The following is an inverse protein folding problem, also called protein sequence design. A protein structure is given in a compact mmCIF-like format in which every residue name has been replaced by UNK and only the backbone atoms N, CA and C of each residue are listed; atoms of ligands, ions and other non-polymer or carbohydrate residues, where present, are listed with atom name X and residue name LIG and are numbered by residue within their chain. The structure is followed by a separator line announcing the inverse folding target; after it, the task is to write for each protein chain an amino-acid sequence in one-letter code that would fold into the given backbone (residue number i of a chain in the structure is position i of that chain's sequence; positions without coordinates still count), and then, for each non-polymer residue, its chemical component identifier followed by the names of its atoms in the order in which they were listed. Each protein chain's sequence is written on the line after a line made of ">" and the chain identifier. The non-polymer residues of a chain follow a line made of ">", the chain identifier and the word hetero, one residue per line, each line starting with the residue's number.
data_IF_740046533029
#
_entry.id   IF_740046533029
#
_cell.length_a   1.000
_cell.length_b   1.000
_cell.length_c   1.000
_cell.angle_alpha   90.00
_cell.angle_beta   90.00
_cell.angle_gamma   90.00
#
_symmetry.space_group_name_H-M   'P 1'
#
loop_
_entity.id
_entity.type
_entity.pdbx_description
1 polymer ?
#
# COMPACT_ATOMS: atom_id res chain seq x y z
N UNK A 1 5.48 7.33 19.11
CA UNK A 1 5.59 7.17 17.84
C UNK A 1 7.12 7.97 17.16
N UNK A 2 7.83 8.64 18.12
CA UNK A 2 9.22 8.98 17.09
C UNK A 2 10.07 8.47 18.03
N UNK A 3 9.74 7.55 18.84
CA UNK A 3 11.20 6.87 19.44
C UNK A 3 11.09 5.30 18.58
N UNK A 4 9.54 5.03 18.02
CA UNK A 4 9.15 3.74 17.49
C UNK A 4 9.78 3.70 15.99
N UNK A 5 10.51 4.60 15.79
CA UNK A 5 11.29 4.14 13.77
C UNK A 5 12.67 4.08 13.92
N UNK A 6 12.72 3.53 15.82
CA UNK A 6 14.15 3.17 15.77
C UNK A 6 14.36 1.28 15.96
N UNK A 7 13.43 0.84 15.56
CA UNK A 7 13.33 -0.81 16.19
C UNK A 7 12.39 -1.57 15.59
N UNK A 8 13.13 -2.66 15.57
CA UNK A 8 11.93 -4.09 15.69
C UNK A 8 10.58 -4.31 15.73
N UNK A 9 10.22 -3.08 16.14
CA UNK A 9 8.66 -3.11 16.25
C UNK A 9 7.48 -3.47 15.49
N UNK A 10 7.61 -2.81 13.71
CA UNK A 10 7.11 -3.00 12.55
C UNK A 10 7.36 -4.52 12.88
N UNK A 11 5.91 -5.09 12.74
CA UNK A 11 5.92 -6.78 11.94
C UNK A 11 4.88 -6.35 10.47
N UNK A 12 5.99 -7.09 9.25
CA UNK A 12 5.40 -7.41 7.92
C UNK A 12 4.71 -8.84 7.78
N UNK A 13 3.80 -9.04 8.01
CA UNK A 13 2.94 -10.29 7.35
C UNK A 13 2.91 -10.30 5.70
N UNK A 14 3.16 -11.11 5.21
CA UNK A 14 2.89 -11.51 3.63
C UNK A 14 1.67 -12.72 3.43
N UNK A 15 0.68 -11.91 2.83
CA UNK A 15 -0.51 -12.83 1.95
C UNK A 15 -0.31 -13.34 0.71
N UNK A 16 -0.39 -14.88 0.44
CA UNK A 16 -0.14 -15.15 -0.71
C UNK A 16 -1.32 -14.32 -1.62
N UNK A 17 -1.66 -14.09 -2.58
CA UNK A 17 -2.13 -13.96 -3.57
C UNK A 17 -2.04 -14.97 -4.93
N UNK A 18 -2.73 -16.07 -5.14
CA UNK A 18 -3.26 -16.91 -5.85
C UNK A 18 -4.16 -16.30 -7.67
N UNK A 19 -3.27 -16.76 -8.64
CA UNK A 19 -3.60 -17.01 -9.62
C UNK A 19 -4.40 -18.07 -10.12
N UNK A 20 -6.06 -17.92 -10.30
CA UNK A 20 -6.43 -19.15 -10.12
C UNK A 20 -6.75 -20.02 -11.90
N UNK A 21 -5.99 -18.86 -12.52
CA UNK A 21 -6.12 -19.15 -14.26
C UNK A 21 -4.43 -20.02 -14.55
N UNK A 22 -3.93 -19.17 -13.64
CA UNK A 22 -2.18 -20.20 -14.06
C UNK A 22 -1.66 -20.87 -12.50
N UNK A 23 -2.60 -21.13 -11.90
CA UNK A 23 -2.58 -22.28 -10.81
C UNK A 23 -1.73 -21.96 -9.89
N UNK A 24 -0.99 -20.33 -9.69
CA UNK A 24 0.43 -20.73 -8.87
C UNK A 24 0.08 -19.35 -8.34
N UNK A 25 1.12 -18.68 -7.41
CA UNK A 25 1.10 -18.07 -6.36
C UNK A 25 1.76 -16.28 -7.14
N UNK A 26 1.16 -15.89 -7.55
CA UNK A 26 1.19 -14.42 -8.26
C UNK A 26 1.67 -12.96 -7.74
N UNK A 27 1.00 -13.02 -6.37
CA UNK A 27 1.45 -11.61 -5.63
C UNK A 27 1.43 -11.97 -3.94
N UNK A 28 2.06 -10.99 -3.36
CA UNK A 28 1.94 -11.10 -1.71
C UNK A 28 1.03 -10.07 -0.97
N UNK A 29 0.46 -10.13 -0.79
CA UNK A 29 -0.38 -8.72 -0.24
C UNK A 29 0.12 -8.48 1.63
N UNK A 30 1.16 -7.86 1.59
CA UNK A 30 1.45 -6.84 2.59
C UNK A 30 0.38 -6.23 3.63
N UNK A 31 0.47 -6.56 4.97
CA UNK A 31 0.15 -6.33 6.00
C UNK A 31 1.02 -5.99 7.18
N UNK A 32 1.13 -4.72 7.53
CA UNK A 32 1.77 -4.20 8.65
C UNK A 32 0.90 -3.77 9.59
N UNK A 33 1.84 -4.35 11.03
CA UNK A 33 1.32 -4.54 12.01
C UNK A 33 2.25 -3.88 13.42
N UNK A 34 2.28 -2.76 14.45
CA UNK A 34 3.11 -2.69 15.26
C UNK A 34 2.68 -3.87 16.51
N UNK A 35 4.05 -3.62 17.35
CA UNK A 35 4.26 -4.37 18.34
C UNK A 35 4.05 -3.17 19.43
N UNK A 36 3.45 -3.64 20.80
CA UNK A 36 3.01 -2.80 21.70
C UNK A 36 3.64 -3.47 22.50
N UNK A 37 4.29 -2.45 23.92
CA UNK A 37 4.90 -2.74 24.69
C UNK A 37 4.34 -3.61 26.04
N UNK A 38 2.96 -3.77 26.15
CA UNK A 38 1.72 -4.17 26.51
C UNK A 38 1.75 -6.26 25.73
N UNK A 39 2.18 -6.43 24.83
CA UNK A 39 2.53 -7.38 24.18
C UNK A 39 1.19 -7.14 22.85
N UNK A 40 0.36 -6.48 22.79
CA UNK A 40 -0.64 -5.71 21.98
C UNK A 40 -0.36 -5.80 20.60
N UNK A 41 -0.66 -6.13 19.68
CA UNK A 41 -0.31 -5.42 18.37
C UNK A 41 -1.80 -4.66 17.61
N UNK A 42 -1.25 -3.18 17.38
CA UNK A 42 -1.85 -2.66 16.45
C UNK A 42 -2.07 -2.79 14.93
N UNK A 43 -3.09 -3.32 14.72
CA UNK A 43 -3.61 -3.23 12.93
C UNK A 43 -3.26 -2.16 12.57
N UNK A 44 -2.94 -2.45 11.07
CA UNK A 44 -3.36 -1.37 9.95
C UNK A 44 -3.77 -0.12 9.92
N UNK A 45 -4.95 -0.16 10.18
CA UNK A 45 -6.01 0.56 10.24
C UNK A 45 -5.78 1.64 11.43
N UNK A 46 -5.15 1.23 12.52
CA UNK A 46 -5.09 2.30 13.87
C UNK A 46 -3.39 3.02 13.99
N UNK A 47 -2.85 2.37 13.07
CA UNK A 47 -1.44 2.95 12.98
C UNK A 47 -1.60 3.78 11.65
N UNK A 48 -2.09 3.74 11.11
CA UNK A 48 -2.55 5.19 9.91
C UNK A 48 -2.77 6.06 10.52
N UNK A 49 -4.07 5.35 11.48
CA UNK A 49 -4.75 6.85 12.31
C UNK A 49 -4.26 7.84 12.97
N UNK A 50 -3.60 6.98 13.90
CA UNK A 50 -2.68 7.17 15.15
C UNK A 50 -1.20 8.17 14.43
N UNK A 51 -0.42 7.52 12.97
CA UNK A 51 0.56 8.23 12.17
C UNK A 51 0.01 9.76 11.72
N UNK A 52 -1.30 9.69 11.44
CA UNK A 52 -1.88 10.81 10.42
C UNK A 52 -2.22 12.00 12.06
N UNK A 53 -3.15 11.64 12.91
CA UNK A 53 -2.73 12.11 13.87
C UNK A 53 -1.57 12.77 14.53
N UNK A 54 -0.43 12.58 14.15
CA UNK A 54 0.44 12.74 15.05
C UNK A 54 1.34 13.40 13.82
N UNK A 55 1.07 13.61 12.92
CA UNK A 55 1.68 14.32 11.62
C UNK A 55 2.89 13.31 11.64
N UNK A 56 3.02 11.68 11.61
CA UNK A 56 4.01 11.35 11.31
C UNK A 56 3.90 9.99 10.15
N UNK A 57 2.62 10.57 9.47
CA UNK A 57 2.04 9.90 8.22
C UNK A 57 2.84 8.99 7.34
N UNK A 58 3.32 10.72 6.40
CA UNK A 58 4.43 10.26 5.48
C UNK A 58 5.82 9.30 6.32
N UNK A 59 6.03 9.96 7.21
CA UNK A 59 7.44 9.33 7.98
C UNK A 59 7.33 7.96 7.84
N UNK A 60 5.97 7.13 8.46
CA UNK A 60 6.13 5.96 8.81
C UNK A 60 5.41 5.17 7.61
N UNK A 61 5.18 5.90 6.29
CA UNK A 61 4.53 5.51 5.09
C UNK A 61 5.98 4.32 5.00
N UNK A 62 7.15 6.04 4.28
CA UNK A 62 8.09 5.90 3.76
C UNK A 62 8.87 4.48 4.07
N UNK A 63 9.06 4.70 5.71
CA UNK A 63 9.62 4.02 6.18
C UNK A 63 9.33 2.24 5.90
N UNK A 64 7.94 2.25 6.01
CA UNK A 64 7.40 0.84 5.75
C UNK A 64 7.41 0.47 4.32
N UNK A 65 7.26 1.21 3.55
CA UNK A 65 7.66 0.62 1.93
C UNK A 65 9.22 0.31 2.40
N UNK A 66 10.31 1.44 2.07
CA UNK A 66 11.38 0.67 2.59
C UNK A 66 11.84 -0.45 3.74
N UNK A 67 11.51 -0.64 4.29
CA UNK A 67 11.45 -2.01 5.03
C UNK A 67 10.98 -3.13 4.58
N UNK A 68 9.81 -3.10 3.45
CA UNK A 68 9.43 -4.01 2.73
C UNK A 68 9.96 -3.78 1.61
N UNK A 69 10.31 -3.49 0.50
CA UNK A 69 10.93 -3.24 -0.93
C UNK A 69 12.52 -4.08 -0.30
N UNK A 70 12.89 -3.49 0.79
CA UNK A 70 14.46 -4.57 1.43
C UNK A 70 14.57 -5.70 1.65
N UNK A 71 12.97 -5.59 2.25
CA UNK A 71 13.18 -7.47 2.32
C UNK A 71 13.08 -8.07 0.92
N UNK A 72 11.79 -7.60 0.01
CA UNK A 72 11.72 -8.02 -1.09
C UNK A 72 13.08 -8.53 -1.87
N UNK A 73 13.66 -7.54 -1.87
CA UNK A 73 15.34 -7.16 -2.54
C UNK A 73 16.06 -8.68 -1.93
N UNK A 74 16.53 -8.41 -0.62
CA UNK A 74 17.25 -9.48 0.23
C UNK A 74 16.83 -11.25 -0.07
N UNK A 75 15.89 -11.32 -0.12
CA UNK A 75 14.79 -12.61 -0.48
C UNK A 75 14.94 -13.04 -1.78
N UNK A 76 15.20 -12.55 -2.42
CA UNK A 76 14.82 -12.38 -3.97
C UNK A 76 13.25 -12.88 -4.15
N UNK A 77 12.75 -12.24 -4.16
CA UNK A 77 11.21 -12.47 -3.81
C UNK A 77 10.92 -12.66 -5.45
N UNK A 78 10.76 -11.59 -6.25
CA UNK A 78 10.58 -11.75 -7.55
C UNK A 78 11.33 -12.77 -8.78
N UNK A 79 12.18 -13.19 -8.32
CA UNK A 79 13.26 -13.85 -9.25
C UNK A 79 11.95 -15.54 -8.51
N UNK A 80 11.74 -15.29 -7.49
CA UNK A 80 10.90 -16.78 -6.92
C UNK A 80 9.52 -16.94 -7.26
N UNK A 81 9.24 -16.37 -8.83
CA UNK A 81 8.27 -15.81 -9.64
C UNK A 81 7.14 -15.12 -9.08
N UNK A 82 6.74 -14.86 -7.97
CA UNK A 82 6.03 -13.65 -6.93
C UNK A 82 6.13 -11.86 -8.09
N UNK A 83 4.84 -11.96 -9.17
CA UNK A 83 5.17 -10.98 -9.97
C UNK A 83 4.80 -9.99 -9.66
N UNK A 84 3.86 -9.71 -8.02
CA UNK A 84 3.54 -8.45 -7.58
C UNK A 84 3.53 -8.57 -5.68
N UNK A 85 4.15 -6.62 -5.71
CA UNK A 85 3.39 -6.66 -4.03
C UNK A 85 2.63 -5.72 -3.41
N UNK A 86 1.25 -6.16 -3.04
CA UNK A 86 0.15 -5.72 -2.88
C UNK A 86 0.30 -4.43 -1.71
N UNK A 87 0.49 -3.44 -1.59
CA UNK A 87 0.78 -2.61 -0.29
C UNK A 87 -0.77 -1.86 -0.21
N UNK A 88 -1.05 -1.97 1.25
CA UNK A 88 -2.69 -0.83 1.01
C UNK A 88 -2.16 0.30 1.58
N UNK A 89 -2.56 1.58 1.48
CA UNK A 89 -2.79 2.74 1.15
C UNK A 89 -3.69 3.69 1.93
N UNK A 90 -4.23 4.49 2.17
CA UNK A 90 -4.64 5.32 2.33
C UNK A 90 -5.03 6.19 1.89
N UNK A 91 -6.26 7.13 1.08
CA UNK A 91 -5.95 8.42 0.38
C UNK A 91 -4.96 8.94 1.08
N UNK A 92 -4.92 9.58 2.15
CA UNK A 92 -3.77 10.48 2.73
C UNK A 92 -2.49 9.95 2.31
N UNK A 93 -1.90 8.91 2.29
CA UNK A 93 -0.84 8.31 1.41
C UNK A 93 -0.26 8.96 0.24
N UNK A 94 -1.61 9.11 -0.62
CA UNK A 94 -1.08 9.20 -1.67
C UNK A 94 -1.66 10.54 -2.06
N UNK A 95 -2.10 11.64 -1.17
CA UNK A 95 -2.38 13.10 -1.28
C UNK A 95 -1.73 13.77 -2.30
N UNK A 96 -0.39 13.62 -2.61
CA UNK A 96 0.59 14.58 -3.37
C UNK A 96 1.42 14.50 -4.27
N UNK A 97 1.64 14.41 -5.23
CA UNK A 97 2.62 14.39 -6.47
C UNK A 97 3.92 13.66 -5.42
N UNK A 98 4.68 14.89 -4.67
CA UNK A 98 5.74 14.95 -3.99
C UNK A 98 5.55 13.36 -3.15
N UNK A 99 4.73 13.11 -2.65
CA UNK A 99 4.82 11.87 -2.20
C UNK A 99 5.21 10.59 -2.51
N UNK A 100 4.10 10.77 -4.11
CA UNK A 100 4.74 9.46 -4.74
C UNK A 100 6.17 9.52 -5.35
N UNK A 101 6.50 10.72 -5.43
CA UNK A 101 7.77 11.01 -6.04
C UNK A 101 9.22 9.85 -5.17
N UNK A 102 8.61 10.40 -3.67
CA UNK A 102 9.57 9.74 -2.48
C UNK A 102 9.37 7.70 -2.70
N UNK A 103 7.96 7.96 -3.17
CA UNK A 103 7.76 5.93 -3.50
C UNK A 103 8.44 5.58 -4.61
N UNK A 104 8.62 6.18 -5.90
CA UNK A 104 9.40 6.39 -6.90
C UNK A 104 11.07 6.21 -6.40
N UNK A 105 11.28 7.21 -5.89
CA UNK A 105 12.64 7.09 -5.12
C UNK A 105 13.16 5.87 -4.58
N UNK A 106 12.28 5.43 -3.90
CA UNK A 106 12.82 3.99 -2.96
C UNK A 106 12.50 3.21 -3.79
N UNK A 107 12.35 2.87 -4.64
CA UNK A 107 11.75 1.64 -5.94
C UNK A 107 12.71 1.81 -6.88
N UNK A 108 13.34 2.79 -7.38
CA UNK A 108 14.91 3.09 -8.20
C UNK A 108 15.89 2.93 -7.43
N UNK A 109 16.09 3.35 -6.22
CA UNK A 109 17.21 2.85 -5.49
C UNK A 109 17.07 1.45 -5.17
N UNK A 110 16.18 0.37 -4.79
CA UNK A 110 16.51 -0.67 -4.72
C UNK A 110 15.99 -1.72 -6.07
N UNK A 111 16.06 -0.72 -7.49
CA UNK A 111 16.39 -1.04 -8.97
C UNK A 111 14.78 -2.34 -8.82
N UNK A 112 14.05 -1.94 -8.33
CA UNK A 112 12.36 -2.21 -8.28
C UNK A 112 11.23 -1.31 -9.26
N UNK A 113 11.08 -2.28 -10.65
CA UNK A 113 9.80 -1.52 -11.03
C UNK A 113 8.96 -1.38 -10.92
N UNK A 114 8.11 -0.38 -11.08
CA UNK A 114 6.67 0.38 -10.20
C UNK A 114 5.31 -0.67 -10.68
N UNK A 115 5.58 -1.34 -11.98
CA UNK A 115 4.85 -2.29 -12.10
C UNK A 115 4.94 -3.47 -11.13
N UNK A 116 5.83 -3.74 -10.72
CA UNK A 116 5.65 -4.49 -9.53
C UNK A 116 5.67 -4.09 -8.17
N UNK A 117 4.26 -3.14 -8.59
CA UNK A 117 3.77 -2.75 -6.52
C UNK A 117 2.39 -2.35 -7.17
N UNK A 118 1.53 -3.30 -6.37
CA UNK A 118 0.46 -2.89 -6.79
C UNK A 118 -0.44 -2.10 -5.56
N UNK A 119 -0.28 -0.94 -5.46
CA UNK A 119 -1.01 0.25 -4.66
C UNK A 119 -2.61 0.23 -3.88
N UNK A 120 -2.77 -0.90 -3.07
CA UNK A 120 -4.13 -0.95 -3.06
C UNK A 120 -4.74 0.32 -2.23
N UNK A 121 -5.70 1.04 -2.66
CA UNK A 121 -6.20 2.60 -2.14
C UNK A 121 -7.63 1.64 -1.40
N UNK A 122 -7.91 2.34 -0.25
CA UNK A 122 -9.19 2.21 0.43
C UNK A 122 -9.36 3.72 0.25
N UNK A 123 -10.93 3.79 -0.84
CA UNK A 123 -11.27 5.14 -0.53
C UNK A 123 -12.32 5.88 0.43
N UNK A 124 -11.73 6.15 1.23
CA UNK A 124 -12.46 7.34 2.28
C UNK A 124 -12.15 8.95 1.64
N UNK A 125 -13.12 9.66 2.68
CA UNK A 125 -13.87 11.22 2.07
C UNK A 125 -12.55 11.96 2.37
N UNK A 126 -11.17 11.08 2.59
CA UNK A 126 -10.29 12.55 3.14
C UNK A 126 -9.85 13.40 2.15
N UNK A 127 -9.86 13.07 1.12
CA UNK A 127 -9.49 13.64 -0.28
C UNK A 127 -10.68 14.10 -1.08
N UNK A 128 -10.45 15.20 -1.72
CA UNK A 128 -11.74 16.16 -3.11
C UNK A 128 -11.38 14.83 -4.30
N UNK A 129 -12.65 14.55 -4.52
CA UNK A 129 -12.54 13.77 -5.68
C UNK A 129 -11.59 13.94 -6.83
N UNK A 130 -11.73 15.40 -7.15
CA UNK A 130 -10.66 15.73 -8.60
C UNK A 130 -9.15 15.15 -7.75
N UNK A 131 -8.56 16.12 -6.58
CA UNK A 131 -7.20 15.69 -6.33
C UNK A 131 -7.08 13.89 -6.06
N UNK A 132 -7.82 13.07 -5.68
CA UNK A 132 -7.80 11.71 -5.51
C UNK A 132 -7.56 11.01 -6.85
N UNK A 133 -8.27 11.74 -8.18
CA UNK A 133 -8.35 11.03 -9.45
C UNK A 133 -6.88 11.57 -10.12
N UNK A 134 -6.29 12.68 -9.75
CA UNK A 134 -5.65 13.47 -10.80
C UNK A 134 -4.18 12.51 -10.17
N UNK A 135 -4.01 11.98 -8.25
CA UNK A 135 -3.02 11.30 -7.46
C UNK A 135 -3.02 10.12 -8.24
N UNK A 136 -4.46 9.47 -8.67
CA UNK A 136 -4.53 7.79 -9.36
C UNK A 136 -3.24 7.97 -10.30
N UNK A 137 -4.18 9.19 -11.16
CA UNK A 137 -3.92 9.04 -12.76
C UNK A 137 -1.85 9.11 -12.45
N UNK A 138 -1.86 10.06 -12.02
CA UNK A 138 -0.07 10.56 -11.13
C UNK A 138 0.63 8.76 -11.45
N UNK A 139 0.02 8.33 -10.08
CA UNK A 139 0.42 6.74 -9.84
C UNK A 139 0.59 5.58 -11.16
N UNK A 140 -0.43 5.58 -12.08
CA UNK A 140 -0.29 4.98 -13.10
C UNK A 140 0.80 5.51 -14.26
N UNK A 141 1.03 6.80 -14.21
CA UNK A 141 1.52 7.34 -15.16
C UNK A 141 3.11 7.10 -14.58
N UNK A 142 3.40 6.88 -13.46
CA UNK A 142 4.68 5.93 -12.99
C UNK A 142 4.85 4.88 -12.81
N UNK A 143 4.07 4.05 -13.58
CA UNK A 143 3.96 2.96 -13.56
C UNK A 143 3.51 1.88 -12.73
N UNK A 144 2.60 2.31 -11.53
CA UNK A 144 2.15 1.50 -10.46
C UNK A 144 1.07 0.90 -10.59
N UNK A 145 0.78 -0.13 -10.40
CA UNK A 145 -1.01 -1.09 -10.43
C UNK A 145 -1.78 -0.23 -9.41
N UNK A 146 -2.80 0.48 -10.09
CA UNK A 146 -3.64 0.93 -8.61
C UNK A 146 -4.88 0.05 -8.78
N UNK A 147 -5.03 -0.64 -7.24
CA UNK A 147 -6.57 -1.17 -6.96
C UNK A 147 -7.24 -0.80 -5.89
N UNK A 148 -8.63 -0.71 -6.16
CA UNK A 148 -9.33 -0.04 -5.48
C UNK A 148 -9.97 -1.33 -4.32
N UNK A 149 -9.58 -1.07 -2.82
CA UNK A 149 -9.91 -1.64 -1.98
C UNK A 149 -11.41 -2.04 -1.59
N UNK A 150 -11.75 -3.01 -0.82
CA UNK A 150 -12.90 -2.58 -0.07
C UNK A 150 -14.29 -2.42 -1.06
N UNK A 151 -14.12 -2.60 -2.28
CA UNK A 151 -15.10 -2.36 -3.38
C UNK A 151 -16.48 -3.58 -2.93
N UNK A 152 -18.08 -2.67 -3.19
CA UNK A 152 -18.88 -2.99 -2.45
C UNK A 152 -18.84 -2.41 -1.05
N UNK A 153 -18.45 -2.22 -0.29
CA UNK A 153 -19.01 -1.86 1.20
C UNK A 153 -19.43 -0.56 0.87
N UNK A 154 -20.38 -0.17 1.78
CA UNK A 154 -20.97 1.32 1.83
C UNK A 154 -20.66 2.24 1.52
N UNK A 155 -19.13 2.62 1.49
CA UNK A 155 -18.31 3.85 1.14
C UNK A 155 -17.42 3.56 0.02
N UNK A 156 -17.74 2.62 -0.61
CA UNK A 156 -17.09 2.35 -1.93
C UNK A 156 -17.76 1.93 -2.65
N UNK A 157 -18.45 2.38 -3.72
CA UNK A 157 -19.56 2.13 -5.02
C UNK A 157 -19.24 1.91 -6.10
N UNK A 158 -19.82 1.68 -6.79
CA UNK A 158 -19.57 0.95 -8.28
C UNK A 158 -19.62 2.88 -9.17
N UNK A 159 -19.73 4.05 -8.70
CA UNK A 159 -20.12 5.30 -8.99
C UNK A 159 -18.25 5.65 -9.04
N UNK A 160 -17.64 5.34 -7.78
CA UNK A 160 -16.55 5.11 -7.38
C UNK A 160 -15.31 4.65 -8.37
N UNK A 161 -16.00 3.40 -8.43
CA UNK A 161 -15.01 2.63 -9.74
C UNK A 161 -14.96 3.03 -10.94
N UNK A 162 -16.29 3.84 -11.22
CA UNK A 162 -16.42 4.68 -12.59
C UNK A 162 -15.86 5.80 -13.36
N UNK A 163 -15.51 6.22 -12.06
CA UNK A 163 -14.62 8.12 -11.90
C UNK A 163 -13.61 8.14 -11.53
N UNK A 164 -12.79 6.92 -10.94
CA UNK A 164 -11.34 7.10 -10.52
C UNK A 164 -10.65 6.07 -11.28
N UNK A 165 -9.52 6.19 -12.14
CA UNK A 165 -8.54 5.60 -13.04
C UNK A 165 -8.18 4.51 -12.34
N UNK A 166 -8.98 3.60 -11.68
CA UNK A 166 -8.31 2.19 -10.95
C UNK A 166 -7.94 1.35 -12.14
N UNK A 167 -7.11 0.42 -12.22
CA UNK A 167 -6.76 -0.93 -13.19
C UNK A 167 -7.30 -2.17 -12.64
N UNK A 168 -7.75 -2.32 -11.34
CA UNK A 168 -8.41 -3.40 -10.66
C UNK A 168 -9.46 -2.89 -9.42
N UNK A 169 -10.20 -4.25 -9.28
CA UNK A 169 -10.51 -4.02 -7.82
C UNK A 169 -10.99 -5.02 -7.14
N UNK A 170 -10.91 -4.97 -5.80
CA UNK A 170 -11.05 -6.39 -5.17
C UNK A 170 -11.80 -6.34 -3.71
N UNK A 171 -12.96 -7.08 -4.26
CA UNK A 171 -13.71 -7.43 -3.60
C UNK A 171 -13.95 -7.46 -1.88
N UNK A 172 -14.89 -6.87 -1.08
CA UNK A 172 -14.57 -7.32 0.10
C UNK A 172 -15.01 -8.78 0.80
N UNK A 173 -14.48 -9.25 1.65
CA UNK A 173 -14.89 -10.83 1.80
C UNK A 173 -15.67 -10.38 3.07
N UNK A 174 -17.01 -10.88 3.15
CA UNK A 174 -17.80 -10.71 4.15
C UNK A 174 -17.64 -11.98 5.15
#
# INVERSE_FOLDING_TARGET
>A
LNEMTNGDEFLFRFQPIYDTEAGEVAGLAIKVMLAMPDGVYLEESDIWRLAEKNGNGNRITLYCLERVIGFAVKHYIFEQGIRHLHISMTTMQISSQEMIEQYCDILLFHQIRPEQLVIEINVDQALPENILKENIQYLRDKGFVVLLDQFGMNVCNLKDMLALPFDMAKFHQN
#
